data_IF_787945782129
#
_entry.id   IF_787945782129
#
_cell.length_a   1.000
_cell.length_b   1.000
_cell.length_c   1.000
_cell.angle_alpha   90.00
_cell.angle_beta   90.00
_cell.angle_gamma   90.00
#
_symmetry.space_group_name_H-M   'P 1'
#
loop_
_entity.id
_entity.type
_entity.pdbx_description
1 polymer ?
#
# COMPACT_ATOMS: atom_id res chain seq x y z
N UNK A 1 10.26 -6.24 -14.33
CA UNK A 1 9.66 -5.27 -15.41
C UNK A 1 9.76 -3.94 -14.25
N UNK A 2 10.87 -2.71 -14.44
CA UNK A 2 10.70 -1.96 -13.68
C UNK A 2 9.27 -1.13 -14.48
N UNK A 3 8.46 -0.42 -13.66
CA UNK A 3 7.67 0.20 -14.37
C UNK A 3 7.60 1.72 -14.02
N UNK A 4 8.24 2.74 -14.95
CA UNK A 4 8.03 4.16 -15.12
C UNK A 4 7.17 4.74 -14.58
N UNK A 5 6.98 4.79 -13.18
CA UNK A 5 5.42 5.70 -12.94
C UNK A 5 6.06 7.00 -12.34
N UNK A 6 5.44 8.19 -13.17
CA UNK A 6 5.49 9.30 -12.95
C UNK A 6 3.98 10.05 -11.91
N UNK A 7 4.83 9.78 -10.44
CA UNK A 7 3.64 10.08 -8.92
C UNK A 7 3.07 11.93 -9.63
N UNK A 8 3.99 12.23 -10.06
CA UNK A 8 3.57 13.96 -10.48
C UNK A 8 2.54 14.22 -11.44
N UNK A 9 2.22 13.05 -12.24
CA UNK A 9 0.85 13.04 -13.15
C UNK A 9 -0.13 12.66 -12.74
N UNK A 10 -1.74 13.08 -13.14
CA UNK A 10 -3.03 12.29 -13.02
C UNK A 10 -2.63 11.13 -12.28
N UNK A 11 -3.72 10.39 -11.75
CA UNK A 11 -3.28 8.95 -11.60
C UNK A 11 -3.91 8.13 -12.40
N UNK A 12 -3.62 6.95 -13.06
CA UNK A 12 -4.05 6.11 -14.50
C UNK A 12 -5.45 5.78 -14.05
N UNK A 13 -5.87 5.82 -15.28
CA UNK A 13 -7.29 5.28 -15.15
C UNK A 13 -7.60 4.05 -15.04
N UNK A 14 -6.87 2.76 -15.52
CA UNK A 14 -7.02 1.38 -15.32
C UNK A 14 -6.33 0.61 -14.26
N UNK A 15 -6.53 -0.15 -14.06
CA UNK A 15 -5.76 -1.01 -13.03
C UNK A 15 -5.15 -2.67 -14.02
N UNK A 16 -3.96 -2.62 -13.66
CA UNK A 16 -2.97 -2.79 -12.18
C UNK A 16 -1.99 -1.31 -12.38
N UNK A 17 -2.16 -0.69 -13.18
CA UNK A 17 -1.05 1.08 -13.27
C UNK A 17 -1.36 1.90 -11.61
N UNK A 18 -2.82 1.61 -11.79
CA UNK A 18 -3.63 2.53 -10.20
C UNK A 18 -2.58 2.04 -9.26
N UNK A 19 -3.06 0.66 -8.91
CA UNK A 19 -2.44 0.59 -7.65
C UNK A 19 -0.53 0.57 -7.49
N UNK A 20 0.06 0.64 -8.86
CA UNK A 20 1.34 0.92 -8.59
C UNK A 20 1.64 2.13 -8.49
N UNK A 21 0.82 3.07 -9.33
CA UNK A 21 0.98 4.93 -8.85
C UNK A 21 0.62 5.01 -7.81
N UNK A 22 -0.44 4.33 -7.03
CA UNK A 22 -0.48 4.76 -5.41
C UNK A 22 0.53 4.04 -4.35
N UNK A 23 0.97 3.10 -4.45
CA UNK A 23 2.15 2.58 -3.94
C UNK A 23 3.46 3.25 -4.06
N UNK A 24 4.05 3.95 -5.17
CA UNK A 24 5.29 4.51 -5.50
C UNK A 24 5.13 6.09 -4.66
N UNK A 25 3.67 6.65 -4.82
CA UNK A 25 3.33 7.75 -4.12
C UNK A 25 3.29 7.88 -2.76
N UNK A 26 3.09 6.32 -2.07
CA UNK A 26 2.98 5.96 -0.64
C UNK A 26 4.30 6.02 -0.23
N UNK A 27 5.59 5.52 -1.02
CA UNK A 27 7.03 5.25 -0.55
C UNK A 27 7.52 6.29 -0.59
N UNK A 28 7.22 7.44 -1.78
CA UNK A 28 7.85 8.69 -1.58
C UNK A 28 6.97 9.77 -0.60
N UNK A 29 5.96 9.46 0.07
CA UNK A 29 5.75 9.96 1.37
C UNK A 29 6.29 9.31 2.18
N UNK A 30 6.17 8.42 2.60
CA UNK A 30 6.69 7.92 3.81
C UNK A 30 8.38 8.55 3.72
N UNK A 31 9.14 8.25 2.99
CA UNK A 31 10.47 9.26 2.63
C UNK A 31 10.70 10.37 3.58
N UNK A 32 9.65 10.93 2.48
CA UNK A 32 10.08 12.18 2.96
C UNK A 32 9.52 12.59 4.61
N UNK A 33 8.63 11.43 5.18
CA UNK A 33 8.07 12.04 6.81
C UNK A 33 9.20 11.43 7.51
N UNK A 34 9.99 10.45 6.70
CA UNK A 34 10.91 9.35 7.45
C UNK A 34 12.33 10.85 7.67
N UNK A 35 12.65 11.26 6.47
CA UNK A 35 13.60 12.58 6.71
C UNK A 35 13.03 13.60 7.32
N UNK A 36 11.88 14.10 7.32
CA UNK A 36 11.58 15.05 8.31
C UNK A 36 11.66 14.83 10.31
N UNK A 37 11.41 13.69 10.06
CA UNK A 37 11.60 13.13 11.73
C UNK A 37 12.82 12.95 12.24
N UNK A 38 13.82 12.52 11.08
CA UNK A 38 15.29 12.12 11.53
C UNK A 38 15.05 10.31 11.65
N UNK A 39 13.99 9.64 11.59
CA UNK A 39 13.97 7.60 11.80
C UNK A 39 13.46 7.12 11.05
N UNK A 40 13.36 5.88 10.84
CA UNK A 40 12.86 5.54 10.04
C UNK A 40 11.11 5.36 10.37
N UNK A 41 10.16 5.13 9.98
CA UNK A 41 8.52 5.46 10.00
C UNK A 41 8.08 4.06 10.34
N UNK A 42 7.74 3.48 11.44
CA UNK A 42 6.94 2.43 12.06
C UNK A 42 5.86 1.95 12.02
N UNK A 43 5.05 1.58 11.88
CA UNK A 43 3.56 1.47 12.29
C UNK A 43 3.26 -0.49 12.70
N UNK A 44 2.27 0.22 13.99
CA UNK A 44 1.67 -0.87 14.66
C UNK A 44 0.08 -1.16 14.35
N UNK A 45 -0.36 -2.32 13.53
CA UNK A 45 -1.50 -2.61 13.37
C UNK A 45 -1.83 -3.90 14.15
N UNK A 46 -2.92 -3.77 15.14
CA UNK A 46 -3.60 -4.59 15.23
C UNK A 46 -4.80 -5.20 15.03
N UNK A 47 -5.04 -6.18 13.65
CA UNK A 47 -5.76 -6.57 13.15
C UNK A 47 -6.99 -7.64 14.34
N UNK A 48 -8.08 -7.12 14.65
CA UNK A 48 -8.83 -8.57 15.16
C UNK A 48 -9.73 -8.81 14.11
N UNK A 49 -8.57 -9.73 13.86
CA UNK A 49 -8.49 -11.47 12.67
C UNK A 49 -10.61 -11.26 12.81
N UNK A 50 -10.79 -11.59 11.87
CA UNK A 50 -12.14 -11.82 11.64
C UNK A 50 -11.55 -13.48 11.41
N UNK A 51 -12.52 -14.64 12.55
CA UNK A 51 -12.40 -15.74 12.51
C UNK A 51 -12.81 -16.14 11.36
N UNK A 52 -12.05 -16.98 10.31
CA UNK A 52 -12.01 -17.67 9.57
C UNK A 52 -13.71 -18.99 10.00
N UNK A 53 -14.80 -18.64 10.29
CA UNK A 53 -15.73 -19.55 10.07
C UNK A 53 -15.78 -20.11 9.03
N UNK A 54 -14.76 -21.94 9.40
CA UNK A 54 -15.00 -22.91 8.95
C UNK A 54 -16.00 -23.21 8.54
N UNK A 55 -16.88 -22.95 7.74
CA UNK A 55 -18.50 -23.55 7.27
C UNK A 55 -17.83 -24.92 6.76
N UNK A 56 -18.34 -25.92 7.86
CA UNK A 56 -17.94 -26.94 7.19
C UNK A 56 -19.36 -27.33 6.32
N UNK A 57 -18.98 -27.47 4.78
CA UNK A 57 -19.87 -27.28 3.96
C UNK A 57 -20.34 -28.84 4.35
N UNK A 58 -21.43 -29.43 5.58
CA UNK A 58 -22.02 -30.84 5.19
C UNK A 58 -22.50 -30.79 3.69
N UNK A 59 -21.90 -32.18 3.76
CA UNK A 59 -22.49 -32.87 2.31
C UNK A 59 -23.29 -33.89 2.55
#
# INVERSE_FOLDING_TARGET
MSYDIDITKTPPAHEPERQYYYMAKAKDFVEKKSKEIGRPMTYFVKTFGCPIVRVKKTL
#
